data_IF_426669563369
#
_entry.id   IF_426669563369
#
_cell.length_a   1.000
_cell.length_b   1.000
_cell.length_c   1.000
_cell.angle_alpha   90.00
_cell.angle_beta   90.00
_cell.angle_gamma   90.00
#
_symmetry.space_group_name_H-M   'P 1'
#
loop_
_entity.id
_entity.type
_entity.pdbx_description
1 polymer ?
#
# COMPACT_ATOMS: atom_id res chain seq x y z
N UNK A 1 -43.34 -44.66 42.94
CA UNK A 1 -42.37 -43.32 43.10
C UNK A 1 -40.69 -43.66 43.30
N UNK A 2 -40.18 -43.38 42.09
CA UNK A 2 -38.64 -43.49 42.13
C UNK A 2 -38.58 -42.42 41.33
N UNK A 3 -37.69 -41.13 41.78
CA UNK A 3 -36.89 -40.40 41.27
C UNK A 3 -35.33 -40.47 40.35
N UNK A 4 -35.17 -41.09 39.39
CA UNK A 4 -34.18 -41.56 38.71
C UNK A 4 -34.00 -39.75 38.29
N UNK A 5 -32.77 -38.80 38.51
CA UNK A 5 -32.01 -37.71 38.27
C UNK A 5 -31.07 -37.92 37.66
N UNK A 6 -31.21 -37.85 36.41
CA UNK A 6 -30.50 -37.78 34.88
C UNK A 6 -29.65 -36.42 35.35
N UNK A 7 -28.78 -36.09 36.21
CA UNK A 7 -27.75 -35.03 35.80
C UNK A 7 -27.01 -35.92 34.65
N UNK A 8 -27.33 -34.57 33.35
CA UNK A 8 -26.23 -34.67 32.24
C UNK A 8 -24.97 -33.70 32.80
N UNK A 9 -24.16 -34.41 33.36
CA UNK A 9 -23.39 -33.55 33.23
C UNK A 9 -22.50 -32.76 31.92
N UNK A 10 -22.89 -31.48 31.56
CA UNK A 10 -22.39 -30.94 30.28
C UNK A 10 -20.71 -30.81 31.08
N UNK A 11 -20.10 -31.98 30.26
CA UNK A 11 -18.64 -31.50 30.94
C UNK A 11 -18.41 -30.50 29.59
N UNK A 12 -17.66 -29.01 30.08
CA UNK A 12 -17.06 -28.14 29.65
C UNK A 12 -14.99 -29.07 29.35
N UNK A 13 -15.26 -29.49 28.36
CA UNK A 13 -14.49 -30.13 27.77
C UNK A 13 -14.01 -28.97 27.40
N UNK A 14 -12.79 -28.36 28.04
CA UNK A 14 -11.77 -27.03 27.46
C UNK A 14 -11.24 -27.76 26.69
N UNK A 15 -11.27 -27.66 25.43
CA UNK A 15 -10.71 -27.96 23.94
C UNK A 15 -9.59 -26.85 24.15
N UNK A 16 -8.42 -27.90 24.18
CA UNK A 16 -6.84 -27.90 24.38
C UNK A 16 -6.51 -26.87 23.10
N UNK A 17 -5.84 -25.36 22.96
CA UNK A 17 -5.35 -25.43 22.11
C UNK A 17 -4.80 -25.96 20.55
N UNK A 18 -5.02 -25.73 19.90
CA UNK A 18 -4.28 -26.39 18.66
C UNK A 18 -2.71 -26.56 18.41
N UNK A 19 -2.23 -27.69 18.01
CA UNK A 19 -0.74 -27.13 18.33
C UNK A 19 -0.19 -26.87 16.81
N UNK A 20 1.10 -26.48 16.40
CA UNK A 20 1.33 -26.32 15.99
C UNK A 20 1.41 -26.75 14.32
N UNK A 21 1.84 -27.97 14.34
CA UNK A 21 1.30 -29.11 13.64
C UNK A 21 0.14 -29.11 13.05
N UNK A 22 -0.59 -29.31 13.67
CA UNK A 22 -2.21 -29.16 13.46
C UNK A 22 -3.00 -27.71 12.74
N UNK A 23 -2.57 -26.85 13.36
CA UNK A 23 -2.20 -25.54 12.61
C UNK A 23 -1.69 -25.12 11.13
N UNK A 24 -0.85 -26.41 11.07
CA UNK A 24 -0.40 -26.30 9.28
C UNK A 24 -1.31 -26.69 9.14
N UNK A 25 -2.15 -28.04 9.28
CA UNK A 25 -2.54 -29.07 8.44
C UNK A 25 -4.00 -28.17 8.16
N UNK A 26 -4.65 -27.72 8.99
CA UNK A 26 -5.53 -26.87 8.86
C UNK A 26 -5.31 -25.67 7.26
N UNK A 27 -3.89 -24.83 7.66
CA UNK A 27 -3.74 -24.03 6.56
C UNK A 27 -3.67 -24.78 5.73
N UNK A 28 -2.67 -25.54 5.29
CA UNK A 28 -2.29 -26.50 4.07
C UNK A 28 -3.88 -27.10 3.70
N UNK A 29 -4.73 -27.25 4.18
CA UNK A 29 -6.14 -27.59 3.69
C UNK A 29 -6.79 -26.49 2.93
N UNK A 30 -6.81 -25.30 3.17
CA UNK A 30 -6.98 -24.22 2.76
C UNK A 30 -6.57 -23.57 1.85
N UNK A 31 -5.10 -23.64 1.98
CA UNK A 31 -3.83 -23.29 0.48
C UNK A 31 -4.17 -24.56 -0.70
N UNK A 32 -4.83 -25.42 -0.13
CA UNK A 32 -5.22 -26.41 -1.17
C UNK A 32 -6.00 -26.22 -2.25
N UNK A 33 -7.29 -25.47 -1.48
CA UNK A 33 -8.57 -24.84 -2.33
C UNK A 33 -8.16 -23.53 -3.05
N UNK A 34 -7.17 -22.72 -2.53
CA UNK A 34 -6.89 -21.32 -2.87
C UNK A 34 -5.87 -21.99 -4.46
N UNK A 35 -4.85 -23.36 -4.88
CA UNK A 35 -4.13 -23.15 -5.66
C UNK A 35 -4.87 -24.44 -6.92
N UNK A 36 -6.03 -24.59 -6.10
CA UNK A 36 -6.89 -25.64 -7.28
C UNK A 36 -7.92 -24.25 -8.33
N UNK A 37 -8.06 -23.01 -7.32
CA UNK A 37 -8.82 -22.17 -8.07
C UNK A 37 -8.44 -21.34 -8.77
N UNK A 38 -7.02 -21.41 -8.50
CA UNK A 38 -5.80 -20.65 -9.57
C UNK A 38 -6.26 -18.63 -9.79
N UNK A 39 -6.45 -18.56 -11.20
CA UNK A 39 -6.96 -17.04 -11.70
C UNK A 39 -8.12 -16.83 -10.97
N UNK A 40 -9.39 -17.66 -10.87
CA UNK A 40 -10.82 -17.76 -10.44
C UNK A 40 -10.55 -17.41 -9.20
N UNK A 41 -9.51 -17.69 -8.18
CA UNK A 41 -9.89 -17.33 -6.87
C UNK A 41 -10.40 -16.09 -6.46
N UNK A 42 -11.59 -15.92 -5.51
CA UNK A 42 -11.92 -14.61 -4.73
C UNK A 42 -11.81 -14.98 -3.19
N UNK A 43 -11.56 -13.83 -2.53
CA UNK A 43 -11.06 -13.87 -0.77
C UNK A 43 -12.69 -14.31 -0.46
N UNK A 44 -13.78 -13.65 -1.39
CA UNK A 44 -14.92 -13.54 -0.97
C UNK A 44 -15.83 -14.96 -1.33
N UNK A 45 -14.72 -16.06 -2.04
CA UNK A 45 -15.62 -16.95 -2.45
C UNK A 45 -16.11 -17.56 -1.53
N UNK A 46 -17.96 -18.43 -1.30
CA UNK A 46 -18.58 -18.87 -0.24
C UNK A 46 -17.72 -20.22 -0.22
N UNK A 47 -17.91 -20.69 -1.05
CA UNK A 47 -16.82 -21.89 -0.95
C UNK A 47 -15.37 -22.11 0.25
N UNK A 48 -14.77 -21.10 -0.39
CA UNK A 48 -13.18 -20.79 0.27
C UNK A 48 -13.73 -20.67 1.80
N UNK A 49 -14.81 -19.57 2.48
CA UNK A 49 -15.23 -19.24 3.54
C UNK A 49 -15.80 -20.70 4.20
N UNK A 50 -16.41 -21.51 3.96
CA UNK A 50 -16.74 -22.48 4.61
C UNK A 50 -15.32 -23.66 4.32
N UNK A 51 -14.81 -23.81 3.95
CA UNK A 51 -13.27 -24.74 3.98
C UNK A 51 -12.81 -23.73 4.62
N UNK A 52 -12.65 -22.73 5.27
CA UNK A 52 -12.08 -22.07 6.40
C UNK A 52 -13.09 -21.88 7.97
N UNK A 53 -14.35 -22.70 7.69
CA UNK A 53 -14.93 -22.39 8.94
C UNK A 53 -14.66 -23.81 9.39
N UNK A 54 -14.82 -25.01 8.42
CA UNK A 54 -14.47 -26.08 8.82
C UNK A 54 -12.92 -26.18 9.79
N UNK A 55 -12.49 -25.74 9.16
CA UNK A 55 -11.10 -25.68 9.74
C UNK A 55 -10.92 -25.32 10.99
N UNK A 56 -11.83 -24.21 11.39
CA UNK A 56 -11.84 -23.48 12.71
C UNK A 56 -13.05 -24.52 13.80
N UNK A 57 -13.28 -25.73 13.52
CA UNK A 57 -14.40 -26.25 14.20
C UNK A 57 -13.59 -26.80 15.19
N UNK A 58 -14.19 -26.74 16.03
CA UNK A 58 -13.68 -27.66 17.75
C UNK A 58 -12.52 -26.85 18.16
N UNK A 59 -12.22 -25.74 17.42
CA UNK A 59 -11.32 -24.71 18.12
C UNK A 59 -11.80 -23.50 19.28
N UNK A 60 -11.63 -23.31 20.41
CA UNK A 60 -12.32 -22.16 21.18
C UNK A 60 -11.11 -20.95 21.52
N UNK A 61 -11.62 -20.09 20.89
CA UNK A 61 -10.44 -18.73 20.85
C UNK A 61 -9.78 -18.27 22.37
N UNK A 62 -11.12 -18.79 23.29
CA UNK A 62 -10.70 -18.38 24.86
C UNK A 62 -9.39 -19.31 25.41
N UNK A 63 -9.17 -20.27 24.97
CA UNK A 63 -8.03 -21.20 25.49
C UNK A 63 -7.11 -20.92 24.68
N UNK A 64 -6.71 -19.84 23.38
CA UNK A 64 -5.81 -19.69 22.12
C UNK A 64 -5.06 -18.64 22.72
N UNK A 65 -3.41 -18.67 23.45
CA UNK A 65 -2.81 -17.46 23.73
C UNK A 65 -2.44 -16.73 22.44
N UNK A 66 -1.90 -15.40 22.00
CA UNK A 66 -1.65 -14.38 20.88
C UNK A 66 -0.44 -15.10 20.18
N UNK A 67 -0.16 -16.09 20.41
CA UNK A 67 0.96 -16.85 19.30
C UNK A 67 0.26 -17.82 18.43
N UNK A 68 -1.22 -18.30 19.19
CA UNK A 68 -1.70 -19.26 18.12
C UNK A 68 -2.74 -18.52 17.61
N UNK A 69 -3.20 -17.57 18.28
CA UNK A 69 -4.37 -16.63 17.87
C UNK A 69 -3.00 -15.98 16.22
N UNK A 70 -2.20 -15.66 16.43
CA UNK A 70 -1.56 -14.54 15.09
C UNK A 70 -1.12 -16.18 14.03
N UNK A 71 -0.60 -17.42 14.62
CA UNK A 71 -0.30 -18.47 13.94
C UNK A 71 -1.65 -18.38 12.80
N UNK A 72 -2.96 -18.51 13.67
CA UNK A 72 -4.42 -19.17 12.63
C UNK A 72 -4.62 -18.14 12.40
N UNK A 73 -4.18 -16.92 11.87
CA UNK A 73 -4.79 -15.59 11.02
C UNK A 73 -5.49 -15.61 10.04
N UNK A 74 -4.53 -16.49 9.43
CA UNK A 74 -5.12 -17.11 7.63
C UNK A 74 -6.17 -17.53 8.03
N UNK A 75 -6.69 -18.63 8.75
CA UNK A 75 -8.07 -19.38 9.05
C UNK A 75 -9.12 -18.61 9.01
N UNK A 76 -9.10 -17.68 10.20
CA UNK A 76 -10.44 -16.79 10.79
C UNK A 76 -10.44 -15.52 10.52
N UNK A 77 -9.41 -14.65 9.70
CA UNK A 77 -9.43 -13.41 9.23
C UNK A 77 -10.40 -12.83 7.67
N UNK A 78 -10.05 -14.54 7.04
CA UNK A 78 -11.04 -13.89 5.78
C UNK A 78 -12.64 -14.67 6.04
N UNK A 79 -12.93 -15.61 7.41
CA UNK A 79 -14.20 -16.11 7.44
C UNK A 79 -14.91 -14.89 7.85
N UNK A 80 -16.27 -14.26 7.68
CA UNK A 80 -17.03 -13.42 8.18
C UNK A 80 -17.57 -13.86 9.60
N UNK A 81 -17.76 -15.73 9.68
CA UNK A 81 -18.78 -16.24 10.53
C UNK A 81 -17.89 -16.11 12.37
N UNK A 82 -16.51 -16.31 11.39
CA UNK A 82 -15.71 -16.17 12.58
C UNK A 82 -14.45 -15.55 13.65
N UNK A 83 -14.31 -14.33 11.87
CA UNK A 83 -13.43 -13.27 12.70
C UNK A 83 -14.02 -12.44 13.76
N UNK A 84 -14.84 -12.45 13.78
CA UNK A 84 -15.83 -11.58 15.35
C UNK A 84 -15.24 -11.97 16.46
N UNK A 85 -15.27 -13.27 17.06
CA UNK A 85 -14.62 -13.95 17.96
C UNK A 85 -12.89 -13.75 18.43
N UNK A 86 -12.52 -13.81 17.04
CA UNK A 86 -11.15 -13.82 17.44
C UNK A 86 -10.56 -12.34 17.64
N UNK A 87 -11.09 -11.82 16.91
CA UNK A 87 -11.27 -10.20 17.33
C UNK A 87 -11.24 -9.93 18.31
N UNK A 88 -12.21 -10.33 19.49
CA UNK A 88 -12.59 -10.46 20.58
C UNK A 88 -11.56 -10.96 21.26
N UNK A 89 -10.86 -12.14 21.28
CA UNK A 89 -9.65 -12.45 21.95
C UNK A 89 -8.87 -11.49 21.98
N UNK A 90 -8.07 -11.20 19.98
CA UNK A 90 -7.03 -10.63 20.66
C UNK A 90 -7.47 -9.39 21.42
N UNK A 91 -8.40 -8.37 21.50
CA UNK A 91 -8.56 -7.72 22.72
C UNK A 91 -8.61 -7.84 23.84
N UNK A 92 -9.21 -9.25 24.30
CA UNK A 92 -9.06 -9.61 25.97
C UNK A 92 -7.61 -9.53 26.18
N UNK A 93 -6.39 -10.20 25.51
CA UNK A 93 -5.29 -10.31 25.43
C UNK A 93 -4.75 -9.53 25.62
N UNK A 94 -5.02 -7.59 25.47
CA UNK A 94 -4.33 -7.23 25.00
C UNK A 94 -3.67 -6.12 26.76
N UNK A 95 -3.72 -7.10 27.83
CA UNK A 95 -3.45 -6.97 28.97
C UNK A 95 -1.61 -7.33 29.22
N UNK A 96 -0.86 -6.50 30.04
CA UNK A 96 0.08 -6.92 30.58
C UNK A 96 1.26 -6.74 29.44
N UNK A 97 1.85 -7.50 29.08
CA UNK A 97 3.42 -7.45 28.37
C UNK A 97 2.35 -7.65 26.76
N UNK A 98 1.59 -7.95 26.79
CA UNK A 98 0.76 -8.69 25.34
C UNK A 98 -0.07 -7.15 24.65
N UNK A 99 -0.10 -5.72 25.32
CA UNK A 99 -0.66 -5.30 24.84
C UNK A 99 -0.21 -4.75 23.19
N UNK A 100 0.97 -4.62 23.02
CA UNK A 100 1.30 -4.59 21.85
C UNK A 100 1.22 -5.05 20.47
N UNK A 101 1.15 -6.55 20.77
CA UNK A 101 1.13 -7.31 19.88
C UNK A 101 -0.73 -7.30 19.43
N UNK A 102 -1.31 -7.23 20.56
CA UNK A 102 -2.55 -7.27 20.10
C UNK A 102 -3.16 -5.84 19.67
N UNK A 103 -2.09 -4.47 19.78
CA UNK A 103 -2.69 -3.39 18.72
C UNK A 103 -2.40 -3.18 17.24
N UNK A 104 -1.12 -4.03 17.38
CA UNK A 104 -0.21 -3.98 15.82
C UNK A 104 -1.16 -5.15 15.27
N UNK A 105 -1.66 -6.20 15.84
CA UNK A 105 -2.58 -7.24 15.11
C UNK A 105 -3.55 -7.09 14.60
N UNK A 106 -4.37 -6.05 15.65
CA UNK A 106 -5.82 -5.32 15.25
C UNK A 106 -5.49 -4.08 14.24
N UNK A 107 -4.44 -3.48 14.10
CA UNK A 107 -4.22 -2.47 12.91
C UNK A 107 -4.26 -3.42 11.79
N UNK A 108 -3.38 -4.04 11.30
CA UNK A 108 -3.11 -5.67 10.42
C UNK A 108 -4.28 -5.99 9.74
N UNK A 109 -5.91 -5.72 10.83
CA UNK A 109 -7.00 -6.47 10.45
C UNK A 109 -7.97 -5.56 10.26
N UNK A 110 -7.79 -4.21 9.98
CA UNK A 110 -8.35 -3.05 9.89
C UNK A 110 -9.18 -2.76 10.50
N UNK A 111 -8.84 -2.82 12.26
CA UNK A 111 -9.62 -2.79 13.64
C UNK A 111 -8.87 -1.67 13.99
N UNK A 112 -8.96 -0.71 13.30
CA UNK A 112 -7.99 0.69 13.32
C UNK A 112 -8.47 1.55 14.87
N UNK A 113 -9.71 1.76 14.94
CA UNK A 113 -10.25 2.46 16.76
C UNK A 113 -9.68 1.53 17.36
N UNK A 114 -9.97 0.11 17.46
CA UNK A 114 -9.83 -0.97 18.42
C UNK A 114 -7.78 -0.71 18.83
N UNK A 115 -7.18 -0.93 17.83
CA UNK A 115 -5.59 -0.85 17.56
C UNK A 115 -5.38 0.66 18.54
N UNK A 116 -6.03 1.76 18.24
CA UNK A 116 -5.96 2.90 18.80
C UNK A 116 -6.35 3.13 20.20
N UNK A 117 -7.53 2.37 20.41
CA UNK A 117 -8.00 2.10 22.05
C UNK A 117 -6.87 2.03 22.73
N UNK A 118 -6.43 0.83 22.33
CA UNK A 118 -5.23 0.02 23.10
C UNK A 118 -4.06 0.75 23.15
N UNK A 119 -3.39 1.38 21.97
CA UNK A 119 -2.29 2.34 21.69
C UNK A 119 -2.20 3.20 22.79
N UNK A 120 -3.25 3.78 22.72
CA UNK A 120 -3.91 5.36 23.70
C UNK A 120 -3.40 5.07 24.94
N UNK A 121 -3.40 4.08 25.57
CA UNK A 121 -3.16 3.29 27.17
C UNK A 121 -1.88 3.42 27.34
N UNK A 122 -1.04 3.26 26.74
CA UNK A 122 0.21 2.83 27.03
C UNK A 122 0.77 4.35 26.57
N UNK A 123 0.84 4.75 25.42
CA UNK A 123 1.72 5.57 24.36
C UNK A 123 2.69 5.19 24.19
N UNK A 124 3.82 6.21 23.60
CA UNK A 124 4.90 5.65 22.48
C UNK A 124 6.05 5.37 23.47
N UNK A 125 6.36 6.01 24.76
CA UNK A 125 7.59 5.74 25.45
C UNK A 125 7.41 3.92 25.98
N UNK A 126 6.09 3.54 26.11
CA UNK A 126 6.09 2.12 26.65
C UNK A 126 6.33 1.29 25.56
N UNK A 127 6.30 1.75 24.01
CA UNK A 127 6.77 0.93 23.06
C UNK A 127 8.17 0.49 22.97
N UNK A 128 9.22 -0.57 23.09
CA UNK A 128 10.36 -1.00 22.55
C UNK A 128 11.20 0.08 21.57
N UNK A 129 12.54 0.04 21.42
CA UNK A 129 13.16 0.66 20.45
C UNK A 129 13.02 0.22 19.31
N UNK A 130 13.68 -1.40 19.22
CA UNK A 130 13.35 -2.33 18.35
C UNK A 130 11.77 -2.39 17.49
N UNK A 131 10.93 -2.43 18.08
CA UNK A 131 9.82 -2.08 17.79
C UNK A 131 9.21 -1.04 16.93
N UNK A 132 9.38 -0.32 17.34
CA UNK A 132 8.99 1.20 16.88
C UNK A 132 8.60 1.19 15.15
N UNK A 133 9.66 0.63 14.78
CA UNK A 133 9.53 0.25 12.96
C UNK A 133 7.71 -0.53 12.90
N UNK A 134 7.58 -1.00 14.00
CA UNK A 134 6.29 -1.74 13.28
C UNK A 134 4.67 -1.03 13.88
N UNK A 135 5.63 0.02 14.91
CA UNK A 135 4.41 0.81 14.89
C UNK A 135 4.20 2.04 13.80
N UNK A 136 5.77 2.69 13.03
CA UNK A 136 5.36 3.47 12.12
C UNK A 136 4.76 3.56 11.30
N UNK A 137 4.88 1.71 10.74
CA UNK A 137 4.35 1.11 9.53
C UNK A 137 2.59 0.71 9.85
N UNK A 138 1.99 0.37 11.23
CA UNK A 138 0.90 0.80 11.39
C UNK A 138 -0.06 1.89 11.33
N UNK A 139 0.70 3.06 11.83
CA UNK A 139 0.36 4.57 12.15
C UNK A 139 0.43 4.65 10.22
N UNK A 140 1.19 4.74 9.63
CA UNK A 140 1.24 5.03 8.26
C UNK A 140 0.02 4.63 6.92
N UNK A 141 -1.10 3.76 7.56
CA UNK A 141 -2.02 3.63 7.17
C UNK A 141 -3.20 4.22 7.74
N UNK A 142 -3.01 4.88 8.84
CA UNK A 142 -4.35 5.90 9.65
C UNK A 142 -4.49 7.37 8.53
N UNK A 143 -5.95 7.69 8.78
CA UNK A 143 -5.92 8.91 8.11
C UNK A 143 -5.50 10.18 8.59
N UNK A 144 -5.12 11.32 7.98
CA UNK A 144 -4.76 12.67 8.32
C UNK A 144 -5.19 13.22 9.76
N UNK A 145 -6.33 13.09 10.07
CA UNK A 145 -7.24 13.35 10.64
C UNK A 145 -7.10 12.45 12.13
N UNK A 146 -6.82 11.46 12.40
CA UNK A 146 -6.07 10.36 12.99
C UNK A 146 -4.74 11.45 13.57
N UNK A 147 -3.95 10.84 12.57
CA UNK A 147 -2.89 11.80 12.80
C UNK A 147 -2.43 12.62 13.53
N UNK A 148 -2.99 14.30 13.08
CA UNK A 148 -3.32 15.14 13.59
C UNK A 148 -3.20 15.66 14.76
N UNK A 149 -3.84 14.15 15.83
CA UNK A 149 -3.76 14.04 17.35
C UNK A 149 -2.58 13.93 17.58
N UNK A 150 -1.66 13.03 16.79
CA UNK A 150 -0.18 12.67 17.54
C UNK A 150 1.15 13.46 17.11
N UNK A 151 0.76 14.90 16.41
CA UNK A 151 1.41 16.00 15.55
C UNK A 151 2.88 16.10 16.72
N UNK A 152 2.85 15.94 17.85
CA UNK A 152 3.89 16.63 19.07
C UNK A 152 4.50 15.64 19.48
N UNK A 153 3.95 14.18 19.57
CA UNK A 153 4.81 12.93 19.42
C UNK A 153 5.35 12.47 18.44
N UNK A 154 4.69 12.17 17.61
CA UNK A 154 5.41 11.33 16.59
C UNK A 154 7.01 11.93 16.09
N UNK A 155 6.81 13.38 16.24
CA UNK A 155 8.66 13.76 16.14
C UNK A 155 9.62 13.59 16.87
N UNK A 156 9.14 12.84 18.10
CA UNK A 156 10.13 12.69 19.43
C UNK A 156 10.64 11.09 19.24
N UNK A 157 9.97 10.56 18.11
CA UNK A 157 10.26 9.11 18.03
C UNK A 157 11.72 9.07 16.87
N UNK A 158 12.08 10.48 16.64
CA UNK A 158 13.34 10.05 15.71
C UNK A 158 14.66 10.50 16.64
N UNK A 159 14.27 10.45 18.12
CA UNK A 159 15.73 10.29 18.76
C UNK A 159 15.79 8.80 19.20
N UNK A 160 15.03 7.98 18.95
CA UNK A 160 14.77 6.59 18.73
C UNK A 160 15.05 5.28 17.86
N UNK A 161 15.47 6.42 16.78
CA UNK A 161 16.37 5.21 15.62
C UNK A 161 16.85 4.27 15.71
N UNK A 162 16.85 2.94 15.40
CA UNK A 162 17.97 1.91 15.68
C UNK A 162 19.15 1.96 14.64
N UNK A 163 19.80 1.55 15.19
CA UNK A 163 21.18 1.36 14.53
C UNK A 163 21.15 0.34 13.17
N UNK A 164 20.67 -0.48 13.36
CA UNK A 164 20.78 -1.62 11.86
C UNK A 164 20.01 -1.17 10.85
N UNK A 165 20.60 -2.37 10.22
CA UNK A 165 20.31 -2.02 8.56
C UNK A 165 18.69 -2.30 8.14
N UNK A 166 18.27 -3.54 8.73
CA UNK A 166 16.62 -3.87 9.04
C UNK A 166 15.72 -3.41 9.75
N UNK A 167 15.98 -2.83 10.91
CA UNK A 167 15.14 -2.53 11.52
C UNK A 167 14.84 -0.65 11.16
N UNK A 168 16.21 -0.33 10.66
CA UNK A 168 16.30 1.36 9.96
C UNK A 168 14.89 1.37 8.57
N UNK A 169 14.81 0.38 7.86
CA UNK A 169 14.08 0.52 6.46
C UNK A 169 12.73 0.18 7.09
N UNK A 170 12.06 -0.06 8.20
CA UNK A 170 11.48 -0.12 8.76
C UNK A 170 10.31 1.66 9.04
N UNK A 171 11.68 2.25 9.12
CA UNK A 171 11.08 3.80 9.49
C UNK A 171 11.20 4.77 7.96
N UNK A 172 10.98 4.00 6.68
CA UNK A 172 11.29 4.69 5.31
C UNK A 172 9.53 5.27 5.04
N UNK A 173 8.52 5.20 6.11
CA UNK A 173 7.45 6.03 6.18
C UNK A 173 7.25 6.78 7.03
N UNK A 174 8.21 6.73 8.00
CA UNK A 174 8.15 7.75 8.89
C UNK A 174 8.44 9.16 8.29
N UNK A 175 8.76 10.01 7.24
CA UNK A 175 8.71 11.41 7.01
C UNK A 175 7.18 11.40 6.69
N UNK A 176 6.50 10.27 5.81
CA UNK A 176 5.11 10.80 5.45
C UNK A 176 4.61 10.26 6.41
N UNK A 177 4.46 9.44 7.55
CA UNK A 177 3.70 10.09 8.58
C UNK A 177 3.91 11.66 9.03
N UNK A 178 5.11 11.85 9.45
CA UNK A 178 5.02 13.55 10.10
C UNK A 178 4.28 14.44 9.02
N UNK A 179 3.92 14.33 7.78
CA UNK A 179 3.78 14.78 6.88
C UNK A 179 2.11 14.87 6.95
N UNK A 180 1.27 13.74 7.19
CA UNK A 180 0.09 13.59 7.16
C UNK A 180 -0.56 14.07 8.97
N UNK A 181 0.42 13.94 9.38
CA UNK A 181 0.31 14.61 11.07
C UNK A 181 0.38 15.72 11.39
N UNK A 182 0.96 16.56 10.03
CA UNK A 182 0.45 18.04 9.85
C UNK A 182 1.88 18.98 10.80
N UNK A 183 3.09 18.07 10.56
CA UNK A 183 4.49 18.58 11.83
C UNK A 183 5.06 20.01 11.21
N UNK A 184 5.19 20.21 11.52
CA UNK A 184 6.01 21.70 11.06
C UNK A 184 7.18 21.38 10.43
N UNK A 185 7.73 22.30 9.03
CA UNK A 185 8.50 22.03 7.93
C UNK A 185 9.61 22.00 8.57
N UNK A 186 9.96 22.67 9.55
CA UNK A 186 11.19 23.00 9.88
C UNK A 186 11.47 21.20 11.33
N UNK A 187 10.59 20.97 11.28
CA UNK A 187 10.54 20.15 12.38
C UNK A 187 10.67 18.59 11.53
N UNK A 188 10.17 18.63 10.46
CA UNK A 188 9.92 17.14 9.52
C UNK A 188 11.52 17.27 8.79
N UNK A 189 12.12 18.63 8.24
CA UNK A 189 13.48 18.19 7.78
C UNK A 189 14.26 18.24 8.90
N UNK A 190 14.40 18.70 10.13
CA UNK A 190 15.21 18.06 10.91
C UNK A 190 15.28 16.41 11.02
N UNK A 191 14.07 15.98 11.28
CA UNK A 191 13.91 14.34 11.28
C UNK A 191 14.61 13.87 10.03
N UNK A 192 13.73 13.83 9.13
CA UNK A 192 14.54 14.05 7.85
C UNK A 192 15.64 13.43 7.65
N UNK A 193 16.29 14.41 8.37
CA UNK A 193 17.96 14.65 8.23
C UNK A 193 19.17 13.72 8.85
N UNK A 194 17.67 13.61 10.20
CA UNK A 194 18.46 12.19 11.29
C UNK A 194 18.22 11.17 10.58
N UNK A 195 17.28 10.62 10.16
CA UNK A 195 17.35 9.36 9.20
C UNK A 195 17.97 9.44 8.54
N UNK A 196 18.23 9.98 7.44
CA UNK A 196 18.83 9.94 6.17
C UNK A 196 20.44 9.46 6.89
N UNK A 197 21.06 10.05 7.70
CA UNK A 197 22.65 10.14 8.28
C UNK A 197 21.94 8.93 8.68
N UNK A 198 21.42 7.82 9.22
CA UNK A 198 21.41 7.25 10.46
C UNK A 198 21.53 5.61 8.93
N UNK A 199 20.78 5.87 7.98
CA UNK A 199 21.11 5.53 6.96
C UNK A 199 22.03 4.91 6.33
N UNK A 200 22.75 6.42 6.06
CA UNK A 200 24.11 6.49 5.56
C UNK A 200 25.32 5.99 6.24
N UNK A 201 25.19 5.87 7.53
CA UNK A 201 26.24 5.57 8.74
C UNK A 201 26.27 3.86 8.61
N UNK A 202 24.67 3.44 8.30
CA UNK A 202 24.89 1.89 8.11
C UNK A 202 25.17 1.15 6.41
N UNK A 203 24.70 2.32 5.30
CA UNK A 203 24.86 1.70 4.38
C UNK A 203 26.63 2.00 4.08
N UNK A 204 27.09 3.10 5.16
CA UNK A 204 28.86 3.44 5.19
C UNK A 204 29.92 1.53 5.57
N UNK A 205 29.33 1.13 5.90
CA UNK A 205 29.91 -0.41 6.30
C UNK A 205 28.94 -1.58 5.96
N UNK A 206 27.42 -1.34 5.50
CA UNK A 206 27.37 -2.96 4.99
C UNK A 206 27.76 -3.19 3.76
N UNK A 207 27.21 -4.77 3.15
CA UNK A 207 28.06 -5.36 2.31
C UNK A 207 26.91 -6.03 1.87
N UNK A 208 26.73 -6.52 0.59
CA UNK A 208 25.64 -7.68 -0.15
C UNK A 208 24.55 -7.09 -0.33
N UNK A 209 23.59 -7.71 0.68
CA UNK A 209 21.84 -7.51 0.01
C UNK A 209 21.77 -6.06 0.89
N UNK A 210 22.40 -6.17 2.20
CA UNK A 210 22.02 -5.12 3.52
C UNK A 210 22.20 -3.72 2.60
N UNK A 211 23.82 -3.52 1.52
CA UNK A 211 23.90 -2.56 1.13
C UNK A 211 23.23 -1.86 0.11
N UNK A 212 23.03 -2.69 -0.57
CA UNK A 212 22.21 -2.19 -1.87
C UNK A 212 20.30 -2.70 -1.04
N UNK A 213 19.83 -2.41 -0.27
CA UNK A 213 18.60 -2.34 0.69
C UNK A 213 18.75 -0.75 0.67
N UNK A 214 19.95 -0.35 1.69
CA UNK A 214 20.16 0.52 2.56
C UNK A 214 20.46 2.03 1.47
N UNK A 215 21.11 1.71 0.45
CA UNK A 215 21.51 2.33 -0.94
C UNK A 215 20.31 2.89 -1.76
N UNK A 216 18.95 1.89 -1.82
CA UNK A 216 17.94 2.29 -2.31
C UNK A 216 17.16 2.77 -1.46
N UNK A 217 17.04 2.26 -0.16
CA UNK A 217 16.57 3.72 0.92
C UNK A 217 16.64 4.82 0.80
N UNK A 218 18.14 5.32 0.86
CA UNK A 218 18.52 6.57 0.26
C UNK A 218 18.30 6.74 -0.56
N UNK A 219 18.48 6.54 -1.99
CA UNK A 219 17.75 7.33 -3.23
C UNK A 219 16.39 7.13 -2.94
N UNK A 220 15.38 6.43 -2.12
CA UNK A 220 13.68 6.91 -2.31
C UNK A 220 13.50 8.13 -1.39
N UNK A 221 14.50 8.46 -0.22
CA UNK A 221 14.77 9.39 0.75
C UNK A 221 15.35 10.64 0.44
N UNK A 222 16.42 10.43 -0.22
CA UNK A 222 16.97 12.08 -1.16
C UNK A 222 16.07 12.35 -2.19
N UNK A 223 14.84 11.14 -2.94
CA UNK A 223 13.98 11.80 -3.56
C UNK A 223 13.15 13.16 -3.31
N UNK A 224 12.29 13.87 -4.04
CA UNK A 224 11.67 14.88 -3.48
C UNK A 224 10.04 14.63 -2.80
N UNK A 225 9.77 13.05 -3.05
CA UNK A 225 8.64 12.59 -2.29
C UNK A 225 9.24 12.06 -0.36
N UNK A 226 10.18 12.02 -0.13
CA UNK A 226 11.10 11.39 0.77
C UNK A 226 11.57 12.54 1.69
N UNK A 227 11.89 13.57 1.05
CA UNK A 227 12.22 14.77 1.36
C UNK A 227 11.13 15.60 1.92
N UNK A 228 10.08 14.95 1.98
CA UNK A 228 8.22 16.00 1.89
C UNK A 228 8.04 17.40 1.25
N UNK A 229 8.75 17.35 -0.50
CA UNK A 229 8.90 18.39 -1.22
C UNK A 229 8.19 17.99 -2.43
N UNK A 230 7.31 16.94 -2.42
CA UNK A 230 6.40 16.56 -3.42
C UNK A 230 5.45 17.22 -3.55
N UNK A 231 4.92 16.91 -2.42
CA UNK A 231 3.11 17.68 -2.38
C UNK A 231 3.24 19.11 -2.10
N UNK A 232 2.33 19.56 -3.00
CA UNK A 232 2.10 21.35 -3.09
C UNK A 232 3.38 21.72 -3.69
N UNK A 233 4.46 21.35 -4.05
CA UNK A 233 5.56 21.34 -4.93
C UNK A 233 6.05 20.81 -6.59
N UNK A 234 6.38 21.97 -7.03
CA UNK A 234 6.38 21.95 -8.40
C UNK A 234 6.71 20.11 -8.80
N UNK A 235 6.22 19.61 -9.84
CA UNK A 235 6.27 18.20 -10.00
C UNK A 235 7.63 17.94 -10.46
N UNK A 236 7.98 16.71 -10.03
CA UNK A 236 9.44 16.64 -10.56
C UNK A 236 9.72 16.45 -11.60
N UNK A 237 11.11 17.01 -12.08
CA UNK A 237 11.46 16.63 -13.73
C UNK A 237 11.56 15.42 -13.64
N UNK A 238 10.85 15.17 -15.21
CA UNK A 238 10.93 13.56 -16.13
C UNK A 238 11.24 13.79 -17.34
N UNK A 239 12.49 13.14 -17.73
CA UNK A 239 12.93 13.54 -19.07
C UNK A 239 11.63 12.47 -20.39
N UNK A 240 10.92 12.77 -20.88
CA UNK A 240 10.24 12.02 -22.38
C UNK A 240 11.05 12.02 -23.33
N UNK A 241 11.68 10.20 -22.98
CA UNK A 241 11.90 9.94 -24.40
C UNK A 241 11.11 9.68 -25.71
N UNK A 242 9.54 9.14 -25.56
CA UNK A 242 9.00 9.17 -26.66
C UNK A 242 7.52 8.82 -25.77
N UNK A 243 6.20 8.78 -26.87
CA UNK A 243 4.96 9.08 -26.44
C UNK A 243 4.21 8.37 -27.57
N UNK A 244 3.17 7.76 -26.83
CA UNK A 244 2.27 6.96 -28.44
C UNK A 244 1.29 8.27 -29.07
N UNK A 245 1.53 9.53 -28.72
CA UNK A 245 0.76 10.13 -29.75
C UNK A 245 1.60 10.52 -30.89
N UNK A 246 2.62 10.84 -30.50
CA UNK A 246 3.75 11.49 -31.58
C UNK A 246 3.63 12.91 -31.07
N UNK A 247 3.03 13.59 -29.99
CA UNK A 247 3.53 14.55 -29.57
C UNK A 247 5.13 14.91 -28.96
N UNK A 248 5.19 16.74 -29.25
CA UNK A 248 6.88 16.50 -29.17
C UNK A 248 6.78 16.96 -27.54
N UNK A 249 6.39 15.98 -26.46
CA UNK A 249 6.29 16.11 -24.90
C UNK A 249 8.12 15.36 -24.62
N UNK A 250 8.73 16.79 -23.97
CA UNK A 250 10.07 16.54 -23.18
C UNK A 250 9.66 16.50 -21.83
N UNK A 251 8.48 16.84 -21.34
CA UNK A 251 8.66 16.92 -19.72
C UNK A 251 7.09 16.90 -19.15
N UNK A 252 6.76 16.66 -17.97
CA UNK A 252 5.68 17.33 -17.94
C UNK A 252 5.26 18.81 -18.11
N UNK A 253 6.59 20.10 -18.10
CA UNK A 253 6.22 21.16 -17.92
C UNK A 253 5.48 21.20 -19.29
N UNK A 254 5.43 20.69 -20.39
CA UNK A 254 4.55 20.43 -21.54
C UNK A 254 3.43 20.57 -21.82
N UNK A 255 2.84 20.34 -20.27
CA UNK A 255 1.42 19.74 -20.21
C UNK A 255 0.65 20.98 -18.89
N UNK A 256 1.95 22.04 -18.68
CA UNK A 256 1.13 22.68 -17.21
C UNK A 256 -0.35 23.68 -18.55
N UNK A 257 -1.12 23.87 -17.75
CA UNK A 257 -2.69 24.39 -18.08
C UNK A 257 -3.56 23.28 -18.19
N UNK A 258 -3.25 22.51 -17.91
CA UNK A 258 -3.93 20.73 -17.57
C UNK A 258 -4.04 20.47 -16.03
N UNK A 259 -4.73 19.06 -15.98
CA UNK A 259 -4.05 18.68 -14.53
C UNK A 259 -3.99 17.26 -15.10
N UNK A 260 -2.57 16.66 -14.87
CA UNK A 260 -2.00 15.64 -15.28
C UNK A 260 -2.48 14.36 -13.97
N UNK A 261 -3.13 13.61 -14.57
CA UNK A 261 -2.90 12.00 -13.78
C UNK A 261 -1.56 11.06 -14.00
N UNK A 262 -0.34 11.28 -13.46
CA UNK A 262 0.70 10.26 -13.99
C UNK A 262 0.28 8.71 -13.53
N UNK A 263 -0.28 8.20 -14.06
CA UNK A 263 -0.29 6.27 -13.73
C UNK A 263 1.56 5.47 -14.09
N UNK A 264 2.10 5.51 -13.02
CA UNK A 264 3.41 4.70 -12.79
C UNK A 264 3.41 3.14 -13.37
N UNK A 265 3.09 2.72 -14.69
CA UNK A 265 2.85 1.77 -14.87
C UNK A 265 3.90 0.50 -15.38
N UNK A 266 3.96 -0.83 -15.57
CA UNK A 266 4.60 -1.76 -16.89
C UNK A 266 3.82 -2.56 -17.32
N UNK A 267 4.54 -3.02 -18.82
CA UNK A 267 3.70 -4.08 -19.39
C UNK A 267 3.80 -5.45 -18.92
N UNK A 268 4.79 -5.31 -17.54
CA UNK A 268 5.06 -7.06 -17.29
C UNK A 268 3.47 -6.81 -15.71
N UNK A 269 3.80 -5.66 -15.19
CA UNK A 269 2.62 -5.54 -14.30
C UNK A 269 1.20 -6.13 -14.32
N UNK A 270 0.94 -7.13 -13.67
CA UNK A 270 -0.28 -7.98 -13.84
C UNK A 270 -1.43 -6.66 -13.16
N UNK A 271 -1.07 -6.21 -12.01
CA UNK A 271 -2.40 -5.28 -11.14
C UNK A 271 -2.21 -3.96 -12.24
N UNK A 272 -1.22 -3.24 -12.52
CA UNK A 272 -1.69 -2.47 -13.07
C UNK A 272 -2.45 -2.70 -14.75
N UNK A 273 -1.92 -3.65 -15.91
CA UNK A 273 -2.70 -3.77 -16.68
C UNK A 273 -4.36 -4.28 -16.31
N UNK A 274 -4.85 -4.98 -15.28
CA UNK A 274 -5.72 -5.17 -14.79
C UNK A 274 -6.83 -3.51 -14.03
N UNK A 275 -5.89 -2.94 -14.28
CA UNK A 275 -6.62 -1.43 -13.86
C UNK A 275 -7.31 -0.61 -14.97
N UNK A 276 -6.79 -1.00 -16.46
CA UNK A 276 -7.39 -0.45 -17.64
C UNK A 276 -8.52 -0.34 -17.74
N UNK A 277 -9.74 -1.13 -17.52
CA UNK A 277 -10.88 -0.39 -17.96
C UNK A 277 -11.48 0.64 -16.73
N UNK A 278 -10.67 0.74 -15.57
CA UNK A 278 -11.22 1.96 -14.39
C UNK A 278 -10.33 2.92 -15.40
N UNK A 279 -9.26 3.26 -15.88
CA UNK A 279 -8.42 4.45 -16.35
C UNK A 279 -9.33 4.62 -17.94
N UNK A 280 -9.67 3.94 -18.47
CA UNK A 280 -10.44 4.06 -20.14
C UNK A 280 -11.30 4.85 -19.28
N UNK A 281 -12.23 4.10 -18.41
CA UNK A 281 -13.89 5.07 -18.01
C UNK A 281 -13.39 6.36 -17.37
N UNK A 282 -12.16 6.88 -16.40
CA UNK A 282 -11.46 8.02 -16.36
C UNK A 282 -11.09 8.88 -17.55
N UNK A 283 -10.87 8.37 -18.46
CA UNK A 283 -10.59 9.09 -19.96
C UNK A 283 -11.87 9.30 -20.83
N UNK A 284 -12.87 8.71 -20.87
CA UNK A 284 -13.98 8.93 -21.36
C UNK A 284 -14.95 9.81 -20.51
N UNK A 285 -14.62 9.68 -18.81
CA UNK A 285 -15.21 10.96 -17.84
C UNK A 285 -15.08 12.02 -18.17
N UNK A 286 -13.55 12.59 -18.23
CA UNK A 286 -13.01 13.85 -18.65
C UNK A 286 -13.03 14.04 -19.87
N UNK A 287 -12.95 13.53 -21.53
CA UNK A 287 -13.14 14.25 -22.54
C UNK A 287 -13.59 15.19 -22.86
N UNK A 288 -13.15 15.94 -23.18
CA UNK A 288 -13.38 17.67 -23.51
C UNK A 288 -12.38 18.30 -22.21
N UNK A 289 -12.45 17.77 -21.31
CA UNK A 289 -11.73 18.83 -20.17
C UNK A 289 -10.33 19.13 -19.82
N UNK A 290 -9.84 19.79 -19.75
CA UNK A 290 -8.58 20.39 -19.10
C UNK A 290 -7.41 19.39 -18.24
N UNK A 291 -7.74 17.71 -19.15
CA UNK A 291 -7.66 16.68 -17.85
C UNK A 291 -6.61 15.82 -18.47
N UNK A 292 -5.39 15.02 -19.03
CA UNK A 292 -4.70 14.30 -19.17
C UNK A 292 -4.19 12.89 -18.55
N UNK A 293 -5.03 12.03 -19.01
CA UNK A 293 -4.54 11.11 -18.09
C UNK A 293 -3.46 10.26 -18.78
N UNK A 294 -2.02 10.16 -18.63
CA UNK A 294 -0.67 9.35 -18.76
C UNK A 294 -0.44 8.59 -17.96
N UNK A 295 -0.34 7.18 -18.91
CA UNK A 295 0.65 6.19 -18.36
C UNK A 295 2.06 5.86 -18.81
N UNK A 296 2.55 6.35 -17.56
CA UNK A 296 4.42 6.49 -17.53
C UNK A 296 4.60 5.39 -17.26
N UNK A 297 5.79 4.85 -18.31
CA UNK A 297 6.72 3.59 -17.90
C UNK A 297 7.94 3.94 -17.91
N UNK A 298 9.12 3.37 -17.69
CA UNK A 298 10.40 3.52 -18.42
C UNK A 298 10.71 2.20 -19.49
N UNK A 299 12.23 2.53 -19.67
CA UNK A 299 12.48 1.32 -20.53
C UNK A 299 13.17 0.24 -19.80
N UNK A 300 12.01 -1.07 -20.30
CA UNK A 300 12.26 -2.14 -19.47
C UNK A 300 13.09 -3.18 -20.20
N UNK A 301 13.23 -3.06 -21.35
CA UNK A 301 14.13 -3.95 -22.09
C UNK A 301 13.23 -5.23 -23.00
N UNK A 302 11.55 -4.74 -22.69
CA UNK A 302 11.03 -6.03 -23.08
C UNK A 302 9.44 -5.65 -22.64
N UNK A 303 8.88 -6.17 -23.85
CA UNK A 303 6.97 -5.66 -23.83
C UNK A 303 6.55 -7.14 -23.56
N UNK A 304 5.80 -7.44 -22.74
CA UNK A 304 4.37 -8.35 -21.97
C UNK A 304 3.44 -8.19 -22.79
N UNK A 305 3.33 -8.71 -23.80
CA UNK A 305 1.71 -8.80 -24.33
C UNK A 305 1.20 -9.31 -23.53
N UNK A 306 -0.38 -9.41 -23.87
CA UNK A 306 -1.76 -10.10 -22.66
C UNK A 306 -2.10 -11.31 -24.13
N UNK A 307 -1.60 -11.30 -25.38
CA UNK A 307 -1.91 -12.15 -26.19
C UNK A 307 -1.25 -13.22 -26.39
N UNK A 308 -1.37 -14.49 -27.68
CA UNK A 308 -0.09 -15.44 -28.10
C UNK A 308 1.53 -15.05 -28.33
N UNK A 309 1.62 -13.60 -28.22
CA UNK A 309 3.05 -13.35 -28.14
C UNK A 309 3.26 -13.26 -27.29
N UNK A 310 2.86 -13.14 -25.73
CA UNK A 310 3.54 -13.35 -25.06
C UNK A 310 4.61 -12.05 -24.50
N UNK A 311 6.38 -12.49 -24.12
CA UNK A 311 7.38 -11.38 -24.04
C UNK A 311 8.24 -11.40 -25.00
N UNK A 312 8.31 -10.15 -25.45
CA UNK A 312 9.06 -10.11 -26.55
C UNK A 312 10.12 -8.95 -25.78
N UNK A 313 11.55 -9.48 -25.81
CA UNK A 313 12.78 -8.71 -25.52
C UNK A 313 12.77 -7.48 -26.54
N UNK A 314 13.50 -6.33 -25.92
CA UNK A 314 13.79 -5.40 -27.16
C UNK A 314 15.39 -5.41 -26.96
N UNK A 315 15.67 -4.75 -28.37
CA UNK A 315 17.59 -4.37 -28.25
C UNK A 315 17.42 -3.50 -27.78
N UNK A 316 16.85 -2.56 -28.28
CA UNK A 316 17.09 -0.72 -27.98
C UNK A 316 15.61 -0.31 -27.09
N UNK A 317 15.82 1.31 -27.03
CA UNK A 317 15.08 1.58 -26.46
C UNK A 317 13.79 2.03 -28.18
N UNK A 318 14.04 1.94 -29.06
CA UNK A 318 13.57 1.72 -30.12
C UNK A 318 12.67 0.89 -30.63
N UNK A 319 13.56 0.00 -30.92
CA UNK A 319 12.43 -1.56 -30.54
C UNK A 319 11.29 -1.23 -29.51
N UNK A 320 11.60 -1.14 -28.60
CA UNK A 320 10.62 -1.21 -27.53
C UNK A 320 9.59 -0.25 -27.71
N UNK A 321 10.22 0.95 -27.81
CA UNK A 321 9.15 1.67 -28.46
C UNK A 321 7.95 1.45 -29.94
N UNK A 322 8.59 0.95 -30.49
CA UNK A 322 7.46 0.14 -31.62
C UNK A 322 6.96 -0.51 -31.11
N UNK A 323 7.55 -1.60 -30.49
CA UNK A 323 6.70 -3.16 -29.75
C UNK A 323 5.53 -2.41 -28.61
N UNK A 324 5.67 -1.01 -28.09
CA UNK A 324 4.62 -0.75 -27.51
C UNK A 324 3.55 0.05 -28.29
N UNK A 325 3.87 0.57 -29.40
CA UNK A 325 2.95 1.07 -30.48
C UNK A 325 1.64 -0.37 -30.33
N UNK A 326 2.27 -1.34 -30.50
CA UNK A 326 1.56 -2.57 -31.10
C UNK A 326 0.36 -2.84 -29.69
N UNK A 327 1.23 -3.00 -28.75
CA UNK A 327 0.71 -3.06 -27.17
C UNK A 327 -0.36 -1.98 -27.03
N UNK A 328 -0.17 -1.10 -27.06
CA UNK A 328 -1.23 -0.11 -26.84
C UNK A 328 -2.71 -0.75 -27.84
N UNK A 329 -2.39 -0.48 -29.19
CA UNK A 329 -3.49 -1.40 -29.98
C UNK A 329 -4.10 -2.49 -29.36
N UNK A 330 -3.02 -3.53 -29.04
CA UNK A 330 -3.82 -4.93 -28.66
C UNK A 330 -4.57 -4.77 -27.77
N UNK A 331 -4.32 -4.03 -26.35
CA UNK A 331 -4.91 -3.66 -25.84
C UNK A 331 -5.69 -2.50 -25.80
N UNK A 332 -6.06 -2.18 -26.52
CA UNK A 332 -7.19 -0.81 -27.06
C UNK A 332 -6.90 0.32 -26.20
N UNK A 333 -5.77 0.67 -25.72
CA UNK A 333 -5.50 1.73 -24.98
C UNK A 333 -5.75 3.37 -25.53
N UNK A 334 -6.45 3.69 -24.80
CA UNK A 334 -7.22 5.09 -25.45
C UNK A 334 -6.29 6.36 -24.92
N UNK A 335 -5.65 6.50 -23.79
CA UNK A 335 -4.88 7.40 -23.42
C UNK A 335 -3.54 7.10 -23.76
N UNK A 336 -2.62 8.55 -23.76
CA UNK A 336 -1.33 8.19 -24.02
C UNK A 336 -0.47 7.62 -23.05
N UNK A 337 0.50 6.99 -23.47
CA UNK A 337 1.59 6.53 -23.09
C UNK A 337 2.98 6.86 -23.08
N UNK A 338 4.08 7.15 -22.40
CA UNK A 338 5.02 7.81 -22.44
C UNK A 338 6.17 6.89 -21.91
N UNK A 339 7.25 7.13 -22.12
CA UNK A 339 8.59 6.75 -21.63
C UNK A 339 9.29 7.58 -21.42
N UNK A 340 9.53 7.48 -19.98
CA UNK A 340 10.75 8.36 -19.09
C UNK A 340 12.37 7.75 -19.15
N UNK A 341 13.03 8.41 -18.80
CA UNK A 341 14.06 8.33 -19.13
C UNK A 341 14.70 7.63 -17.14
N UNK A 342 14.36 8.30 -16.97
CA UNK A 342 14.13 7.59 -15.20
C UNK A 342 13.14 6.37 -15.52
N UNK A 343 13.63 5.95 -14.27
CA UNK A 343 13.25 4.48 -13.98
C UNK A 343 11.87 4.80 -13.55
N UNK A 344 11.20 3.78 -13.84
CA UNK A 344 9.07 3.64 -13.63
C UNK A 344 9.08 4.07 -11.91
N UNK A 345 10.15 3.09 -11.33
CA UNK A 345 10.33 3.32 -9.61
C UNK A 345 11.22 4.55 -9.28
N UNK A 346 10.29 5.84 -9.59
CA UNK A 346 10.89 7.21 -9.89
C UNK A 346 11.32 7.89 -7.92
N UNK A 347 12.21 7.36 -7.70
CA UNK A 347 11.80 7.95 -6.16
C UNK A 347 11.61 9.36 -5.98
N UNK A 348 11.92 10.28 -6.91
CA UNK A 348 10.98 11.42 -6.60
C UNK A 348 9.61 11.66 -6.50
N UNK A 349 9.09 10.82 -7.37
CA UNK A 349 7.49 10.38 -6.66
C UNK A 349 7.09 9.53 -5.84
N UNK A 350 8.17 8.78 -5.21
CA UNK A 350 8.35 7.85 -4.27
C UNK A 350 7.46 6.85 -4.63
N UNK A 351 7.45 6.34 -5.70
CA UNK A 351 6.68 5.07 -6.41
C UNK A 351 7.96 4.32 -5.44
N UNK A 352 7.36 3.03 -5.43
CA UNK A 352 8.08 1.42 -4.37
C UNK A 352 7.81 1.06 -4.73
N UNK A 353 6.61 0.46 -5.44
CA UNK A 353 5.83 -0.20 -6.01
C UNK A 353 4.67 -0.06 -7.31
N UNK A 354 4.23 -0.88 -8.04
CA UNK A 354 3.35 0.02 -9.27
C UNK A 354 1.82 -1.23 -9.44
N UNK A 355 0.66 -0.55 -9.53
CA UNK A 355 0.11 1.03 -9.89
C UNK A 355 0.81 1.82 -9.11
N UNK A 356 0.69 2.92 -9.37
CA UNK A 356 0.90 4.25 -8.72
C UNK A 356 0.68 5.55 -9.37
N UNK A 357 -0.29 6.40 -8.89
CA UNK A 357 -0.81 7.68 -8.95
C UNK A 357 -0.39 8.59 -8.36
N UNK A 358 0.05 9.41 -9.43
CA UNK A 358 0.33 10.89 -8.96
C UNK A 358 -0.33 11.62 -9.62
N UNK A 359 -0.83 13.10 -9.24
CA UNK A 359 -1.87 13.97 -9.99
C UNK A 359 -1.15 15.26 -9.84
N UNK A 360 -1.02 15.98 -11.23
CA UNK A 360 -0.34 16.77 -10.89
C UNK A 360 -1.46 18.38 -11.22
N UNK A 361 -1.60 19.62 -10.57
CA UNK A 361 -2.17 20.75 -11.19
C UNK A 361 -1.81 21.31 -12.42
N UNK A 362 -2.98 22.21 -12.70
CA UNK A 362 -2.73 22.68 -13.99
C UNK A 362 -1.27 23.82 -14.09
N UNK A 363 -1.56 24.11 -12.33
CA UNK A 363 -0.29 25.32 -12.23
C UNK A 363 1.44 24.19 -12.62
N UNK A 364 0.57 23.41 -12.27
CA UNK A 364 2.27 22.29 -12.91
C UNK A 364 2.96 22.29 -11.07
N UNK A 365 2.07 21.94 -10.14
CA UNK A 365 2.48 21.67 -9.00
C UNK A 365 1.86 19.93 -8.51
N UNK A 366 2.53 19.04 -7.57
CA UNK A 366 2.14 17.61 -7.53
C UNK A 366 0.88 17.81 -6.29
N UNK A 367 -0.46 17.64 -6.65
CA UNK A 367 -0.98 17.39 -5.53
C UNK A 367 -1.95 16.43 -5.01
N UNK A 368 -1.63 15.62 -5.70
CA UNK A 368 -1.97 14.19 -4.85
C UNK A 368 -0.53 13.69 -5.14
N UNK A 369 -0.38 11.97 -4.89
CA UNK A 369 0.22 11.08 -4.86
C UNK A 369 0.29 9.46 -4.05
N UNK A 370 0.52 8.57 -4.52
CA UNK A 370 0.75 7.60 -4.07
C UNK A 370 -0.94 6.99 -3.75
N UNK A 371 -1.75 7.22 -5.32
CA UNK A 371 -2.88 6.75 -5.59
C UNK A 371 -3.15 5.46 -6.15
N UNK A 372 -4.34 4.76 -6.12
CA UNK A 372 -4.46 3.35 -7.16
C UNK A 372 -5.04 3.67 -8.11
N UNK A 373 -5.10 3.33 -9.22
CA UNK A 373 -5.96 3.37 -10.35
C UNK A 373 -7.62 2.96 -10.34
N UNK A 374 -7.59 2.12 -9.39
CA UNK A 374 -9.00 1.33 -9.29
C UNK A 374 -9.28 2.06 -7.95
N UNK A 375 -8.97 2.24 -6.93
CA UNK A 375 -9.77 4.33 -6.31
C UNK A 375 -10.80 4.88 -7.02
N UNK A 376 -12.08 4.11 -5.77
CA UNK A 376 -13.38 4.76 -6.43
C UNK A 376 -13.45 6.11 -7.09
N UNK A 377 -14.10 6.02 -8.62
CA UNK A 377 -14.08 7.07 -9.35
C UNK A 377 -14.83 7.88 -8.81
N UNK A 378 -15.64 8.23 -7.68
CA UNK A 378 -16.60 9.40 -6.88
C UNK A 378 -15.29 10.52 -6.53
N UNK A 379 -13.96 9.41 -5.31
CA UNK A 379 -13.03 9.93 -4.96
C UNK A 379 -12.18 10.60 -5.86
N UNK A 380 -11.58 9.78 -6.53
CA UNK A 380 -10.91 10.41 -8.26
C UNK A 380 -11.51 11.44 -8.98
N UNK A 381 -12.91 11.86 -9.25
CA UNK A 381 -13.49 12.73 -9.88
C UNK A 381 -13.23 13.88 -8.97
N UNK A 382 -14.00 13.85 -7.65
CA UNK A 382 -13.71 14.94 -6.27
C UNK A 382 -12.41 15.65 -6.47
N UNK A 383 -11.21 14.59 -6.49
CA UNK A 383 -9.93 15.18 -6.20
C UNK A 383 -9.74 16.26 -7.45
N UNK A 384 -9.91 15.47 -8.95
CA UNK A 384 -9.23 16.36 -10.11
C UNK A 384 -10.62 17.29 -10.26
N UNK A 385 -11.86 17.24 -10.44
CA UNK A 385 -12.71 18.40 -10.30
C UNK A 385 -12.25 19.51 -9.09
N UNK A 386 -11.80 19.19 -8.34
CA UNK A 386 -11.24 20.00 -7.05
C UNK A 386 -10.23 20.91 -7.84
N UNK A 387 -9.44 20.04 -8.29
CA UNK A 387 -8.16 20.86 -8.95
C UNK A 387 -8.68 22.00 -10.44
N UNK A 388 -9.23 21.35 -11.31
CA UNK A 388 -10.09 22.24 -12.56
C UNK A 388 -10.55 23.40 -11.57
N UNK A 389 -11.55 22.98 -10.91
CA UNK A 389 -11.89 24.75 -10.21
C UNK A 389 -11.32 25.77 -9.69
N UNK A 390 -10.39 25.02 -8.80
CA UNK A 390 -8.89 25.70 -8.15
C UNK A 390 -8.19 26.92 -9.45
N UNK A 391 -8.26 25.83 -10.55
CA UNK A 391 -7.31 26.42 -11.86
C UNK A 391 -8.30 27.50 -12.91
N UNK A 392 -10.10 27.43 -12.01
CA UNK A 392 -10.70 28.11 -12.84
C UNK A 392 -11.31 27.57 -14.68
N UNK A 393 -10.67 26.27 -14.52
CA UNK A 393 -10.66 25.28 -15.38
C UNK A 393 -12.52 24.98 -15.78
N UNK A 394 -13.25 24.33 -16.60
CA UNK A 394 -14.69 23.74 -16.96
C UNK A 394 -13.85 21.88 -16.09
N UNK A 395 -15.21 22.05 -15.85
CA UNK A 395 -15.41 20.52 -15.29
C UNK A 395 -16.34 19.79 -15.32
N UNK A 396 -16.91 18.46 -15.24
CA UNK A 396 -17.71 18.06 -15.48
C UNK A 396 -18.56 17.95 -14.27
N UNK A 397 -19.82 17.18 -14.12
CA UNK A 397 -20.64 17.31 -13.24
C UNK A 397 -20.18 16.33 -11.95
N UNK A 398 -20.51 16.43 -10.69
CA UNK A 398 -20.37 15.40 -10.13
C UNK A 398 -20.73 14.23 -10.33
N UNK A 399 -19.50 12.84 -9.88
CA UNK A 399 -20.25 11.48 -10.31
C UNK A 399 -20.90 11.12 -9.34
N UNK A 400 -22.11 11.16 -9.55
CA UNK A 400 -23.06 10.24 -9.09
C UNK A 400 -23.29 8.94 -9.29
N UNK A 401 -22.44 7.85 -9.57
CA UNK A 401 -22.34 6.37 -9.48
C UNK A 401 -23.19 5.24 -8.85
#
# INVERSE_FOLDING_TARGET
MMLTLSLTLASNLLLAPPTEEEIKAKIETAMTFFREKGDDFSLEDPEFIAVLDTQLEGVDPAECDMQTVQAMTMLWNYTPNNKPAWVGRIKSLAQGDGWLDAALMLAGLDEVDAALEIGSMHGFAEVPDERLGEVITALAQLEDSQLEMMKYELPQLIDRLPADGPALYDWMEFPKLLVKAGVDSTIRKSSHGKLVAAIEAVAGTAEGREKRMMDSALKVLKGAAGRGELLGFDAPKVELLWNSVGEEWSCFCCMKGNVVVVDFWATWCGPCVGSFPQVKELVEYYKGYNVIVLGLTSPQGAVNFRDDRGRVECKTNEDEFAQMTEYVKAMDITWPIAFAKEDVFNPDFGVRGIPHVAVIGADGKTAYNNLDPRDPMAEKVKKINGLLKKAGLPHPAAFEG
#
